data_IF_865693299073
#
_entry.id   IF_865693299073
#
_cell.length_a   1.000
_cell.length_b   1.000
_cell.length_c   1.000
_cell.angle_alpha   90.00
_cell.angle_beta   90.00
_cell.angle_gamma   90.00
#
_symmetry.space_group_name_H-M   'P 1'
#
loop_
_entity.id
_entity.type
_entity.pdbx_description
1 polymer ?
#
# COMPACT_ATOMS: atom_id res chain seq x y z
N UNK A 1 -15.77 30.65 -24.84
CA UNK A 1 -15.47 29.93 -24.20
C UNK A 1 -16.94 29.28 -23.75
N UNK A 2 -17.76 29.27 -23.77
CA UNK A 2 -19.09 29.14 -23.46
C UNK A 2 -19.77 28.33 -24.21
N UNK A 3 -19.60 28.31 -26.15
CA UNK A 3 -20.42 27.06 -26.57
C UNK A 3 -19.66 25.59 -26.62
N UNK A 4 -18.45 25.80 -26.24
CA UNK A 4 -17.21 25.01 -26.45
C UNK A 4 -17.89 24.02 -25.08
N UNK A 5 -18.19 24.47 -23.67
CA UNK A 5 -18.69 24.26 -23.08
C UNK A 5 -20.08 23.37 -22.94
N UNK A 6 -21.04 24.39 -23.68
CA UNK A 6 -22.28 23.91 -23.79
C UNK A 6 -22.60 22.60 -25.15
N UNK A 7 -21.33 22.54 -25.52
CA UNK A 7 -21.29 21.65 -27.10
C UNK A 7 -20.70 20.18 -26.25
N UNK A 8 -19.80 20.34 -25.47
CA UNK A 8 -18.86 19.12 -24.51
C UNK A 8 -20.07 18.59 -23.31
N UNK A 9 -20.88 19.36 -22.87
CA UNK A 9 -21.89 19.29 -21.71
C UNK A 9 -23.21 18.63 -22.47
N UNK A 10 -23.65 18.86 -23.70
CA UNK A 10 -24.35 18.57 -24.42
C UNK A 10 -24.21 16.99 -25.30
N UNK A 11 -22.96 16.53 -25.37
CA UNK A 11 -22.57 15.27 -25.96
C UNK A 11 -22.60 14.41 -24.72
N UNK A 12 -22.26 15.08 -23.49
CA UNK A 12 -21.68 14.18 -22.34
C UNK A 12 -23.17 13.80 -22.03
N UNK A 13 -24.40 14.40 -21.99
CA UNK A 13 -25.64 13.98 -21.92
C UNK A 13 -26.37 13.41 -22.78
N UNK A 14 -26.09 13.25 -23.62
CA UNK A 14 -26.34 12.81 -24.78
C UNK A 14 -25.30 11.09 -24.81
N UNK A 15 -24.28 11.08 -23.78
CA UNK A 15 -23.87 9.20 -23.51
C UNK A 15 -24.33 9.13 -22.57
N UNK A 16 -25.08 9.79 -21.50
CA UNK A 16 -25.34 9.71 -20.12
C UNK A 16 -27.05 8.73 -20.62
N UNK A 17 -27.44 8.20 -21.62
CA UNK A 17 -28.69 7.45 -21.47
C UNK A 17 -29.28 6.91 -20.59
N UNK A 18 -28.93 6.68 -19.31
CA UNK A 18 -29.85 6.88 -17.69
C UNK A 18 -30.44 7.68 -17.44
N UNK A 19 -30.74 8.96 -18.20
CA UNK A 19 -31.51 9.66 -17.37
C UNK A 19 -32.79 10.18 -17.54
N UNK A 20 -34.13 10.58 -17.10
CA UNK A 20 -35.16 11.14 -17.67
C UNK A 20 -35.23 11.96 -17.91
N UNK A 21 -35.90 12.07 -19.58
CA UNK A 21 -35.68 13.22 -20.45
C UNK A 21 -36.08 14.63 -19.56
N UNK A 22 -34.79 15.74 -19.27
CA UNK A 22 -35.27 17.33 -18.52
C UNK A 22 -36.34 17.58 -18.76
N UNK A 23 -36.78 17.53 -20.41
CA UNK A 23 -38.47 17.75 -20.22
C UNK A 23 -39.78 17.17 -19.66
N UNK A 24 -39.34 15.95 -19.75
CA UNK A 24 -40.34 15.07 -18.39
C UNK A 24 -40.59 15.49 -17.23
N UNK A 25 -38.73 15.27 -16.25
CA UNK A 25 -38.77 15.92 -15.26
C UNK A 25 -38.84 17.25 -14.77
N UNK A 26 -39.16 18.21 -15.91
CA UNK A 26 -39.75 19.92 -15.73
C UNK A 26 -41.08 19.81 -16.04
N UNK A 27 -41.39 18.62 -16.49
CA UNK A 27 -42.94 18.65 -17.10
C UNK A 27 -43.32 18.21 -15.81
N UNK A 28 -43.19 17.44 -14.69
CA UNK A 28 -43.71 16.75 -14.00
C UNK A 28 -43.39 17.63 -12.43
N UNK A 29 -42.56 18.37 -12.62
CA UNK A 29 -42.55 19.69 -11.51
C UNK A 29 -42.96 20.93 -11.86
N UNK A 30 -43.49 21.09 -12.69
CA UNK A 30 -44.12 22.33 -13.01
C UNK A 30 -45.57 22.04 -12.90
N UNK A 31 -45.98 20.48 -13.44
CA UNK A 31 -47.45 20.12 -13.11
C UNK A 31 -48.10 20.18 -11.44
N UNK A 32 -46.85 19.52 -10.77
CA UNK A 32 -47.16 19.97 -9.39
C UNK A 32 -46.96 20.58 -8.33
N UNK A 33 -45.78 21.84 -8.88
CA UNK A 33 -45.87 22.86 -8.33
C UNK A 33 -47.31 24.18 -8.81
N UNK A 34 -47.59 23.94 -10.22
CA UNK A 34 -48.38 24.94 -10.87
C UNK A 34 -49.79 24.68 -10.62
N UNK A 35 -49.99 23.55 -9.59
CA UNK A 35 -51.14 22.96 -9.30
C UNK A 35 -52.41 24.11 -8.92
N UNK A 36 -51.37 25.52 -8.20
CA UNK A 36 -52.70 26.27 -7.69
C UNK A 36 -53.08 27.09 -9.05
N UNK A 37 -52.81 27.12 -10.75
CA UNK A 37 -53.09 27.25 -11.77
C UNK A 37 -53.99 26.50 -11.87
N UNK A 38 -54.25 25.01 -11.73
CA UNK A 38 -55.40 24.16 -12.24
C UNK A 38 -56.28 24.52 -11.45
N UNK A 39 -56.66 24.81 -10.46
CA UNK A 39 -57.36 24.95 -9.36
C UNK A 39 -58.18 25.85 -9.36
N UNK A 40 -57.05 27.11 -10.37
CA UNK A 40 -57.76 28.28 -10.23
C UNK A 40 -58.63 28.48 -11.59
N UNK A 41 -58.47 27.29 -12.64
CA UNK A 41 -58.93 27.11 -13.80
C UNK A 41 -60.17 26.51 -14.29
N UNK A 42 -60.41 25.55 -12.75
CA UNK A 42 -61.73 24.58 -12.19
C UNK A 42 -62.56 25.78 -11.57
N UNK A 43 -62.40 26.77 -10.47
CA UNK A 43 -63.00 27.31 -9.90
C UNK A 43 -63.22 28.40 -10.40
N UNK A 44 -62.78 29.36 -11.54
CA UNK A 44 -63.25 30.65 -12.09
C UNK A 44 -64.14 30.31 -13.03
N UNK A 45 -65.39 31.27 -12.46
CA UNK A 45 -66.69 31.38 -13.58
C UNK A 45 -66.37 31.98 -14.91
N UNK A 46 -66.91 31.52 -15.94
CA UNK A 46 -66.85 32.47 -17.35
C UNK A 46 -66.29 31.35 -18.45
N UNK A 47 -66.34 32.22 -19.66
CA UNK A 47 -65.49 31.33 -20.83
C UNK A 47 -64.26 30.53 -20.91
N UNK A 48 -63.86 29.38 -21.31
CA UNK A 48 -62.68 28.68 -21.03
C UNK A 48 -61.70 30.21 -21.76
N UNK A 49 -61.77 30.94 -22.49
CA UNK A 49 -60.89 31.90 -22.96
C UNK A 49 -60.48 32.46 -21.56
N UNK A 50 -61.39 33.25 -20.82
CA UNK A 50 -61.63 34.09 -20.16
C UNK A 50 -61.36 33.13 -19.14
N UNK A 51 -61.62 32.18 -18.56
CA UNK A 51 -60.62 31.48 -17.34
C UNK A 51 -59.29 31.11 -17.51
N UNK A 52 -58.63 31.04 -18.81
CA UNK A 52 -57.26 30.67 -19.17
C UNK A 52 -56.72 31.95 -19.46
N UNK A 53 -57.64 32.95 -19.70
CA UNK A 53 -56.24 34.47 -19.68
C UNK A 53 -56.30 34.76 -17.92
N UNK A 54 -57.19 34.82 -17.23
CA UNK A 54 -57.55 35.13 -15.77
C UNK A 54 -56.53 34.71 -15.05
N UNK A 55 -56.48 33.04 -14.72
CA UNK A 55 -55.41 32.17 -14.26
C UNK A 55 -54.09 32.28 -15.02
N UNK A 56 -53.54 32.56 -16.07
CA UNK A 56 -51.93 33.32 -16.29
C UNK A 56 -51.81 34.37 -16.11
N UNK A 57 -52.79 35.30 -15.75
CA UNK A 57 -52.50 36.50 -15.34
C UNK A 57 -52.13 36.87 -13.85
N UNK A 58 -52.88 36.15 -13.40
CA UNK A 58 -52.52 35.89 -11.51
C UNK A 58 -51.21 35.58 -11.19
N UNK A 59 -50.92 34.26 -11.83
CA UNK A 59 -49.15 33.50 -11.67
C UNK A 59 -48.35 33.82 -12.61
N UNK A 60 -48.37 34.41 -13.50
CA UNK A 60 -47.19 35.13 -14.62
C UNK A 60 -45.95 34.44 -14.05
N UNK A 61 -45.72 35.19 -12.92
CA UNK A 61 -44.33 34.93 -12.68
C UNK A 61 -43.92 34.09 -11.50
N UNK A 62 -44.81 32.91 -11.45
CA UNK A 62 -44.30 31.59 -10.87
C UNK A 62 -44.16 31.03 -11.88
N UNK A 63 -44.17 30.90 -13.04
CA UNK A 63 -43.79 29.80 -14.36
C UNK A 63 -42.51 30.18 -14.37
N UNK A 64 -41.51 31.70 -14.21
CA UNK A 64 -40.46 32.10 -14.49
C UNK A 64 -39.66 31.21 -13.45
N UNK A 65 -40.04 31.69 -12.05
CA UNK A 65 -39.26 31.15 -10.88
C UNK A 65 -39.19 29.47 -11.09
N UNK A 66 -39.94 29.23 -11.17
CA UNK A 66 -40.21 27.32 -11.28
C UNK A 66 -39.01 27.23 -12.61
N UNK A 67 -38.84 27.74 -13.88
CA UNK A 67 -38.06 27.65 -14.79
C UNK A 67 -37.01 27.64 -14.67
N UNK A 68 -36.46 28.92 -13.91
CA UNK A 68 -34.92 29.32 -13.11
C UNK A 68 -34.50 28.35 -12.32
N UNK A 69 -35.43 27.65 -11.54
CA UNK A 69 -34.78 27.36 -10.40
C UNK A 69 -34.64 25.19 -11.12
N UNK A 70 -35.23 24.93 -12.08
CA UNK A 70 -35.06 23.68 -12.58
C UNK A 70 -34.28 24.30 -13.77
N UNK A 71 -33.77 24.79 -14.24
CA UNK A 71 -32.35 24.94 -15.02
C UNK A 71 -31.42 25.07 -14.01
N UNK A 72 -31.73 25.48 -13.01
CA UNK A 72 -30.51 25.45 -11.90
C UNK A 72 -29.64 24.09 -11.70
N UNK A 73 -31.04 23.49 -11.04
CA UNK A 73 -31.39 21.96 -10.96
C UNK A 73 -30.74 21.24 -11.35
N UNK A 74 -30.85 21.27 -13.16
CA UNK A 74 -30.46 21.08 -14.34
C UNK A 74 -29.00 21.14 -14.77
N UNK A 75 -28.77 22.29 -14.55
CA UNK A 75 -27.13 22.68 -14.69
C UNK A 75 -26.36 22.39 -13.30
N UNK A 76 -26.42 22.52 -12.60
CA UNK A 76 -26.08 22.08 -11.02
C UNK A 76 -25.83 20.07 -11.16
N UNK A 77 -26.64 19.41 -11.71
CA UNK A 77 -27.20 18.05 -11.86
C UNK A 77 -25.69 17.62 -13.24
N UNK A 78 -25.67 18.47 -14.16
CA UNK A 78 -24.91 18.16 -15.45
C UNK A 78 -23.50 18.25 -15.19
N UNK A 79 -23.06 19.69 -14.21
CA UNK A 79 -21.73 19.65 -14.11
C UNK A 79 -21.44 18.72 -12.87
N UNK A 80 -22.09 18.28 -11.92
CA UNK A 80 -21.48 17.21 -11.22
C UNK A 80 -21.32 15.57 -11.70
N UNK A 81 -22.02 15.87 -12.75
CA UNK A 81 -21.90 14.41 -13.75
C UNK A 81 -20.88 14.24 -14.48
N UNK A 82 -20.36 15.98 -15.04
CA UNK A 82 -19.45 16.34 -15.79
C UNK A 82 -18.19 16.05 -14.98
N UNK A 83 -18.08 16.52 -13.58
CA UNK A 83 -17.18 16.34 -12.98
C UNK A 83 -16.69 14.82 -12.56
N UNK A 84 -17.55 14.00 -11.75
CA UNK A 84 -17.61 12.87 -11.94
C UNK A 84 -16.78 12.20 -12.93
N UNK A 85 -17.50 11.96 -14.53
CA UNK A 85 -16.93 11.57 -15.24
C UNK A 85 -15.81 11.84 -16.20
N UNK A 86 -15.34 13.26 -15.37
CA UNK A 86 -13.84 13.82 -15.50
C UNK A 86 -13.04 13.01 -14.61
N UNK A 87 -13.12 12.70 -13.54
CA UNK A 87 -12.59 12.38 -12.18
C UNK A 87 -12.28 11.05 -12.31
N UNK A 88 -13.53 10.36 -13.55
CA UNK A 88 -12.71 8.81 -13.41
C UNK A 88 -11.91 8.70 -14.70
N UNK A 89 -12.47 9.67 -16.00
CA UNK A 89 -11.39 9.79 -17.01
C UNK A 89 -10.00 10.05 -16.41
N UNK A 90 -9.59 10.99 -14.81
CA UNK A 90 -8.25 11.32 -14.47
C UNK A 90 -7.92 10.13 -14.08
N UNK A 91 -9.10 9.31 -13.63
CA UNK A 91 -8.71 7.88 -12.56
C UNK A 91 -8.14 6.72 -13.61
N UNK A 92 -9.01 6.69 -14.65
CA UNK A 92 -8.84 5.34 -15.81
C UNK A 92 -7.67 6.17 -16.88
N UNK A 93 -7.44 7.28 -16.68
CA UNK A 93 -6.16 8.11 -17.44
C UNK A 93 -4.98 8.08 -17.06
N UNK A 94 -5.12 7.84 -15.78
CA UNK A 94 -3.58 7.43 -14.93
C UNK A 94 -3.21 6.01 -14.93
N UNK A 95 -2.66 6.18 -16.58
CA UNK A 95 -1.73 5.72 -16.68
C UNK A 95 -0.75 5.70 -15.62
N UNK A 96 0.11 4.31 -15.15
CA UNK A 96 0.86 4.16 -14.10
C UNK A 96 1.94 5.56 -13.90
N UNK A 97 1.96 6.46 -12.96
CA UNK A 97 2.73 7.47 -12.00
C UNK A 97 4.14 7.02 -12.56
N UNK A 98 4.36 6.12 -12.69
CA UNK A 98 5.79 6.16 -13.67
C UNK A 98 6.23 6.35 -13.99
N UNK A 99 5.76 7.01 -15.51
CA UNK A 99 6.27 8.40 -16.81
C UNK A 99 5.77 9.51 -16.04
N UNK A 100 5.29 10.10 -15.06
CA UNK A 100 5.64 11.49 -14.78
C UNK A 100 5.96 11.81 -13.45
N UNK A 101 6.15 11.19 -12.62
CA UNK A 101 7.00 11.23 -11.72
C UNK A 101 8.39 10.64 -11.54
N UNK A 102 9.82 11.29 -12.08
CA UNK A 102 10.77 11.39 -11.46
C UNK A 102 11.33 10.20 -13.03
N UNK A 103 11.83 10.97 -13.96
CA UNK A 103 12.85 10.32 -14.65
C UNK A 103 14.49 10.55 -13.37
N UNK A 104 14.85 11.85 -13.01
CA UNK A 104 15.64 12.07 -11.41
C UNK A 104 15.27 10.88 -10.41
N UNK A 105 14.01 10.55 -9.83
CA UNK A 105 13.77 9.17 -9.16
C UNK A 105 13.98 7.89 -9.95
N UNK A 106 13.65 7.44 -11.02
CA UNK A 106 14.59 6.15 -11.43
C UNK A 106 15.73 6.46 -11.65
N UNK A 107 16.41 7.37 -12.38
CA UNK A 107 18.22 7.16 -12.02
C UNK A 107 18.29 7.04 -10.82
N UNK A 108 17.50 7.66 -9.73
CA UNK A 108 18.33 7.61 -8.43
C UNK A 108 18.38 6.14 -7.72
N UNK A 109 16.86 5.48 -8.02
CA UNK A 109 16.39 4.02 -7.65
C UNK A 109 17.83 3.34 -8.56
N UNK A 110 17.96 3.09 -9.81
CA UNK A 110 19.24 2.60 -10.23
C UNK A 110 20.19 2.58 -9.78
N UNK A 111 20.97 3.92 -9.17
CA UNK A 111 22.51 4.28 -8.79
C UNK A 111 22.03 3.26 -7.41
N UNK A 112 20.94 3.43 -6.47
CA UNK A 112 21.03 3.48 -5.02
C UNK A 112 20.36 1.37 -5.09
N UNK A 113 19.77 1.12 -5.91
CA UNK A 113 20.16 -0.26 -6.68
C UNK A 113 21.40 -1.34 -6.77
N UNK A 114 22.13 -0.56 -7.90
CA UNK A 114 23.92 -0.74 -7.67
C UNK A 114 24.92 -0.39 -6.50
N UNK A 115 24.58 0.62 -6.04
CA UNK A 115 24.71 0.44 -4.78
C UNK A 115 24.48 -0.77 -3.89
N UNK A 116 23.41 -1.37 -3.58
CA UNK A 116 22.83 -2.39 -2.74
C UNK A 116 23.67 -3.63 -3.35
N UNK A 117 23.70 -3.66 -4.72
CA UNK A 117 24.24 -5.13 -5.26
C UNK A 117 26.01 -4.97 -4.89
N UNK A 118 26.41 -3.69 -5.07
CA UNK A 118 27.89 -3.64 -4.75
C UNK A 118 28.06 -4.02 -3.05
N UNK A 119 27.02 -3.72 -2.07
CA UNK A 119 27.51 -4.06 -0.91
C UNK A 119 26.58 -5.61 -0.73
N UNK A 120 26.28 -6.27 -1.63
CA UNK A 120 25.65 -7.56 -1.23
C UNK A 120 27.04 -7.95 -2.24
N UNK A 121 27.79 -7.67 -2.90
CA UNK A 121 28.86 -8.36 -3.41
C UNK A 121 29.69 -8.29 -2.22
N UNK A 122 30.18 -7.14 -1.90
CA UNK A 122 31.30 -7.25 -0.84
C UNK A 122 30.58 -7.85 0.48
N UNK A 123 29.37 -7.65 1.36
CA UNK A 123 29.19 -9.11 1.72
C UNK A 123 29.83 -10.26 1.86
N UNK A 124 29.29 -10.59 0.73
CA UNK A 124 29.27 -12.12 -0.19
C UNK A 124 31.10 -12.40 0.07
N UNK A 125 31.77 -11.50 -0.33
CA UNK A 125 33.18 -11.29 -0.31
C UNK A 125 33.54 -11.50 1.09
N UNK A 126 33.38 -11.12 2.38
CA UNK A 126 33.74 -10.74 3.48
C UNK A 126 33.11 -12.04 3.81
N UNK A 127 31.73 -12.68 3.72
CA UNK A 127 31.51 -13.67 4.40
C UNK A 127 32.60 -15.16 3.40
N UNK A 128 33.01 -15.27 2.66
CA UNK A 128 33.96 -16.06 2.31
C UNK A 128 35.20 -15.81 2.93
N UNK A 129 35.57 -14.70 2.71
CA UNK A 129 37.00 -14.67 3.71
C UNK A 129 36.76 -14.55 5.35
N UNK A 130 35.61 -14.93 6.14
CA UNK A 130 35.26 -15.16 7.58
C UNK A 130 34.59 -16.63 7.36
N UNK A 131 34.69 -17.42 6.45
CA UNK A 131 34.16 -18.78 6.13
C UNK A 131 35.84 -19.64 6.24
N UNK A 132 36.79 -18.94 5.34
CA UNK A 132 37.93 -19.26 5.69
C UNK A 132 39.04 -19.49 6.48
N UNK A 133 38.73 -18.26 7.53
CA UNK A 133 39.11 -17.98 8.58
C UNK A 133 38.59 -19.11 9.59
N UNK A 134 36.99 -19.33 9.91
CA UNK A 134 36.50 -20.26 10.19
C UNK A 134 37.37 -21.68 10.68
N UNK A 135 37.16 -22.11 9.12
CA UNK A 135 37.90 -23.45 9.13
C UNK A 135 39.20 -23.56 9.29
N UNK A 136 39.88 -22.54 9.42
CA UNK A 136 41.28 -22.72 10.03
C UNK A 136 40.97 -22.40 10.99
N UNK A 137 40.07 -21.64 12.25
CA UNK A 137 40.45 -21.75 13.24
C UNK A 137 39.93 -22.86 13.87
N UNK A 138 38.94 -23.57 13.51
CA UNK A 138 38.50 -25.13 13.70
C UNK A 138 39.51 -26.17 13.47
N UNK A 139 40.16 -26.00 12.59
CA UNK A 139 41.51 -26.73 12.00
C UNK A 139 42.67 -26.29 13.42
N UNK A 140 42.66 -25.49 13.70
CA UNK A 140 43.80 -25.08 14.87
C UNK A 140 43.24 -25.50 16.44
N UNK A 141 42.05 -25.46 16.56
CA UNK A 141 41.33 -25.50 18.13
C UNK A 141 41.35 -27.03 18.04
N UNK A 142 41.29 -28.08 16.95
CA UNK A 142 41.36 -29.39 16.29
C UNK A 142 42.41 -30.12 17.00
N UNK A 143 43.53 -29.29 16.30
CA UNK A 143 44.84 -29.99 16.75
C UNK A 143 45.44 -29.55 18.25
N UNK A 144 45.09 -28.49 18.71
CA UNK A 144 45.33 -27.88 19.99
C UNK A 144 44.78 -29.03 21.25
N UNK A 145 43.24 -29.56 20.64
CA UNK A 145 42.87 -30.24 21.64
C UNK A 145 43.45 -32.12 21.64
N UNK A 146 43.94 -32.22 20.20
CA UNK A 146 44.38 -33.56 19.99
C UNK A 146 46.19 -33.36 20.70
N UNK A 147 46.91 -32.58 20.67
CA UNK A 147 48.12 -31.69 21.70
C UNK A 147 47.86 -32.13 22.68
N UNK A 148 46.55 -31.53 23.56
CA UNK A 148 46.30 -31.73 24.82
C UNK A 148 45.77 -32.71 26.03
N UNK A 149 45.31 -33.46 24.47
CA UNK A 149 44.59 -35.08 24.80
C UNK A 149 45.83 -35.96 24.67
N UNK A 150 46.92 -35.74 23.76
CA UNK A 150 48.33 -36.73 23.92
C UNK A 150 48.74 -35.93 25.34
N UNK A 151 49.51 -34.94 25.33
CA UNK A 151 49.93 -34.47 26.81
C UNK A 151 49.72 -34.97 28.28
N UNK A 152 48.04 -35.07 28.28
CA UNK A 152 47.32 -35.77 29.55
C UNK A 152 47.74 -37.07 29.16
N UNK A 153 47.45 -37.83 28.15
CA UNK A 153 47.93 -39.38 28.45
C UNK A 153 49.60 -39.66 28.66
N UNK A 154 50.36 -38.74 27.97
CA UNK A 154 51.70 -38.84 28.68
C UNK A 154 51.92 -38.82 30.57
N UNK A 155 50.68 -37.62 31.09
CA UNK A 155 50.85 -37.03 32.24
C UNK A 155 50.55 -38.78 32.89
N UNK A 156 48.84 -39.11 32.80
CA UNK A 156 48.74 -40.11 33.32
C UNK A 156 49.52 -41.46 33.03
N UNK A 157 50.46 -41.50 32.21
CA UNK A 157 51.58 -42.50 32.04
C UNK A 157 52.29 -42.56 33.28
N UNK A 158 52.43 -41.01 33.40
CA UNK A 158 53.80 -40.79 34.25
C UNK A 158 53.67 -41.03 35.41
N UNK A 159 52.42 -40.77 35.95
CA UNK A 159 51.46 -40.77 37.01
C UNK A 159 51.24 -42.22 37.68
N UNK A 160 51.12 -42.85 36.81
CA UNK A 160 51.20 -44.36 36.94
C UNK A 160 52.55 -44.99 37.22
N UNK A 161 53.43 -44.69 36.70
CA UNK A 161 54.92 -45.02 36.49
C UNK A 161 55.20 -44.69 37.79
N UNK A 162 55.02 -42.80 38.46
CA UNK A 162 55.76 -42.53 39.71
C UNK A 162 54.77 -43.60 40.85
N UNK A 163 53.72 -43.81 40.57
CA UNK A 163 53.03 -44.85 41.48
C UNK A 163 53.67 -45.71 41.38
N UNK A 164 53.60 -46.80 41.11
CA UNK A 164 54.55 -48.37 40.72
C UNK A 164 55.93 -47.89 41.51
N UNK A 165 56.38 -47.15 41.18
CA UNK A 165 57.92 -46.48 41.74
C UNK A 165 58.06 -46.40 42.93
N UNK A 166 56.98 -45.71 43.84
CA UNK A 166 56.64 -45.23 45.05
C UNK A 166 56.48 -46.70 46.03
N UNK A 167 55.69 -47.82 45.29
CA UNK A 167 54.99 -48.73 45.68
C UNK A 167 56.36 -49.50 46.08
N UNK A 168 56.98 -49.84 44.96
CA UNK A 168 58.32 -50.44 44.71
C UNK A 168 59.62 -50.15 45.67
N UNK A 169 59.39 -48.81 45.80
CA UNK A 169 60.87 -47.93 47.33
C UNK A 169 60.05 -48.46 48.50
N UNK A 170 59.07 -48.45 48.64
CA UNK A 170 58.21 -48.86 50.07
C UNK A 170 58.34 -50.15 50.13
N UNK A 171 58.04 -51.18 49.63
CA UNK A 171 58.59 -52.69 49.34
C UNK A 171 59.88 -52.87 49.61
N UNK A 172 60.96 -52.74 48.88
CA UNK A 172 62.18 -52.37 48.95
C UNK A 172 62.67 -51.86 50.82
N UNK A 173 62.15 -50.90 51.04
CA UNK A 173 62.86 -50.41 52.30
C UNK A 173 62.23 -51.31 53.75
N UNK A 174 61.08 -51.60 53.37
CA UNK A 174 60.69 -52.97 54.10
C UNK A 174 61.42 -54.57 54.22
N UNK A 175 61.89 -54.82 53.03
CA UNK A 175 62.71 -55.57 52.86
C UNK A 175 64.16 -55.57 53.46
N UNK A 176 64.69 -53.94 53.32
CA UNK A 176 65.87 -53.39 54.23
C UNK A 176 65.84 -53.71 55.45
N UNK A 177 64.68 -53.25 55.98
CA UNK A 177 64.24 -53.09 56.92
C UNK A 177 64.56 -54.26 58.30
N UNK A 178 63.97 -55.07 57.24
CA UNK A 178 64.17 -56.55 57.93
C UNK A 178 65.33 -57.70 58.11
N UNK A 179 65.74 -57.44 56.95
CA UNK A 179 67.28 -57.44 57.07
C UNK A 179 68.70 -56.97 58.00
N UNK A 180 68.08 -55.61 57.97
CA UNK A 180 68.88 -55.15 59.11
C UNK A 180 68.68 -55.30 60.69
N UNK A 181 67.58 -56.55 60.60
CA UNK A 181 67.19 -56.93 62.37
C UNK A 181 67.96 -58.20 62.50
N UNK A 182 69.00 -58.88 61.97
CA UNK A 182 69.15 -59.79 61.71
C UNK A 182 70.74 -59.61 61.69
#
# INVERSE_FOLDING_TARGET
>A
MLSKFFKSTLVFNRAQNQAPNFFLVYFLIALVWHNNFFMSLVVADGSLSDKFTSALTEHSFQYGVVLCLTLLFYILRLSFLYFVNKTDEFIEADEPIETKIGSDQVFTENKDVVRLLALLDETKAELAKVKVREVTAQKDKTATISKMLAAQAELDIALADITILSKSNEELRSKLSECKVT
#
